data_IF_230344551411
#
_entry.id   IF_230344551411
#
_cell.length_a   1.000
_cell.length_b   1.000
_cell.length_c   1.000
_cell.angle_alpha   90.00
_cell.angle_beta   90.00
_cell.angle_gamma   90.00
#
_symmetry.space_group_name_H-M   'P 1'
#
loop_
_entity.id
_entity.type
_entity.pdbx_description
1 polymer ?
#
# COMPACT_ATOMS: atom_id res chain seq x y z
N UNK A 1 35.45 -13.92 47.45
CA UNK A 1 35.50 -14.33 47.14
C UNK A 1 34.68 -14.14 46.65
N UNK A 2 34.10 -13.52 46.41
CA UNK A 2 33.12 -13.28 45.29
C UNK A 2 33.20 -12.77 43.89
N UNK A 3 33.00 -13.17 43.70
CA UNK A 3 32.55 -12.96 42.97
C UNK A 3 31.54 -12.48 42.29
N UNK A 4 31.26 -12.14 41.62
CA UNK A 4 30.65 -11.86 41.47
C UNK A 4 30.16 -11.61 40.51
N UNK A 5 29.63 -12.39 39.73
CA UNK A 5 29.02 -12.01 38.78
C UNK A 5 28.55 -11.52 38.09
N UNK A 6 28.73 -11.13 37.69
CA UNK A 6 28.30 -10.24 37.02
C UNK A 6 27.38 -10.62 36.00
N UNK A 7 27.25 -11.09 35.67
CA UNK A 7 26.30 -10.94 35.04
C UNK A 7 25.75 -9.69 34.28
N UNK A 8 26.47 -9.77 33.50
CA UNK A 8 26.39 -8.80 32.67
C UNK A 8 24.87 -8.98 32.17
N UNK A 9 24.11 -9.10 32.08
CA UNK A 9 23.30 -8.96 31.81
C UNK A 9 23.07 -8.38 29.82
N UNK A 10 23.44 -9.55 29.38
CA UNK A 10 23.50 -9.20 28.44
C UNK A 10 21.56 -8.54 27.85
N UNK A 11 21.70 -7.74 27.88
CA UNK A 11 20.73 -6.92 27.41
C UNK A 11 21.00 -7.61 25.77
N UNK A 12 20.09 -8.04 25.63
CA UNK A 12 20.18 -8.16 23.94
C UNK A 12 19.00 -6.98 23.79
N UNK A 13 19.46 -6.16 23.60
CA UNK A 13 18.68 -5.50 22.65
C UNK A 13 18.27 -5.55 21.71
N UNK A 14 17.51 -6.07 21.42
CA UNK A 14 16.66 -6.69 20.53
C UNK A 14 16.67 -5.28 19.81
N UNK A 15 17.13 -4.88 18.85
CA UNK A 15 16.83 -3.93 18.31
C UNK A 15 15.51 -4.97 17.22
N UNK A 16 14.48 -3.94 17.98
CA UNK A 16 13.30 -3.94 17.40
C UNK A 16 12.77 -4.28 15.32
N UNK A 17 13.57 -4.97 14.70
CA UNK A 17 13.55 -4.29 13.98
C UNK A 17 11.83 -4.50 13.34
N UNK A 18 11.42 -3.30 13.21
CA UNK A 18 10.09 -2.99 13.22
C UNK A 18 10.08 -3.95 11.40
N UNK A 19 9.67 -4.74 11.40
CA UNK A 19 9.26 -5.51 10.20
C UNK A 19 8.29 -4.94 9.49
N UNK A 20 8.96 -4.15 7.35
CA UNK A 20 8.11 -3.95 6.88
C UNK A 20 6.49 -4.36 7.14
N UNK A 21 5.53 -3.22 7.06
CA UNK A 21 4.35 -4.13 6.43
C UNK A 21 4.15 -4.77 5.25
N UNK A 22 3.26 -6.24 5.52
CA UNK A 22 3.21 -6.74 4.13
C UNK A 22 2.51 -6.41 2.84
N UNK A 23 2.01 -4.92 3.03
CA UNK A 23 1.29 -4.59 2.33
C UNK A 23 2.60 -3.53 0.89
N UNK A 24 3.66 -3.02 1.72
CA UNK A 24 4.81 -2.72 1.41
C UNK A 24 5.08 -2.99 -0.04
N UNK A 25 5.51 -1.97 -0.62
CA UNK A 25 6.26 -2.48 -2.24
C UNK A 25 5.21 -1.78 -3.38
N UNK A 26 5.83 -2.56 -4.42
CA UNK A 26 4.75 -1.67 -5.54
C UNK A 26 4.11 -2.55 -6.24
N UNK A 27 3.16 -1.68 -6.64
CA UNK A 27 1.97 -2.65 -6.87
C UNK A 27 1.37 -2.04 -8.34
N UNK A 28 0.83 -3.15 -9.34
CA UNK A 28 0.60 -2.43 -10.54
C UNK A 28 -1.14 -2.84 -10.82
N UNK A 29 -1.67 -1.31 -10.67
CA UNK A 29 -3.19 -1.51 -11.12
C UNK A 29 -3.40 -2.59 -12.16
N UNK A 30 -4.79 -2.66 -12.46
CA UNK A 30 -5.50 -2.79 -13.39
C UNK A 30 -5.67 -2.05 -14.34
N UNK A 31 -6.02 -2.34 -15.72
CA UNK A 31 -6.13 -1.56 -17.30
C UNK A 31 -7.08 -0.83 -16.81
N UNK A 32 -7.51 0.44 -17.11
CA UNK A 32 -8.63 1.04 -17.30
C UNK A 32 -9.19 1.00 -18.47
N UNK A 33 -10.27 1.80 -19.12
CA UNK A 33 -11.17 1.23 -20.12
C UNK A 33 -10.12 1.67 -21.22
N UNK A 34 -9.03 2.21 -21.20
CA UNK A 34 -8.23 2.56 -22.63
C UNK A 34 -7.04 1.41 -22.69
N UNK A 35 -7.00 0.66 -21.09
CA UNK A 35 -5.82 -0.26 -21.01
C UNK A 35 -4.64 0.52 -20.25
N UNK A 36 -4.43 1.46 -19.82
CA UNK A 36 -3.80 1.95 -19.17
C UNK A 36 -3.87 1.91 -17.67
N UNK A 37 -2.20 1.74 -17.21
CA UNK A 37 -2.44 1.19 -15.67
C UNK A 37 -1.02 2.18 -15.37
N UNK A 38 -0.82 1.61 -13.79
CA UNK A 38 0.11 2.22 -13.36
C UNK A 38 1.10 1.61 -12.09
N UNK A 39 1.83 1.79 -11.85
CA UNK A 39 2.58 1.37 -10.34
C UNK A 39 2.57 2.52 -9.47
N UNK A 40 2.07 1.96 -8.31
CA UNK A 40 1.88 2.68 -7.24
C UNK A 40 2.77 1.68 -6.14
N UNK A 41 3.39 2.86 -5.69
CA UNK A 41 4.38 2.69 -4.13
C UNK A 41 3.72 2.43 -2.90
N UNK A 42 3.57 1.48 -2.12
CA UNK A 42 2.42 2.02 -1.35
C UNK A 42 3.75 1.78 -0.29
N UNK A 43 3.76 2.43 1.19
CA UNK A 43 4.94 3.10 2.15
C UNK A 43 4.53 3.07 3.20
N UNK A 44 5.04 3.10 4.30
CA UNK A 44 4.73 4.26 5.51
C UNK A 44 4.95 5.40 4.80
N UNK A 45 3.49 6.48 5.83
CA UNK A 45 3.79 7.76 5.77
C UNK A 45 3.57 7.82 7.37
N UNK A 46 3.94 8.20 8.18
CA UNK A 46 4.06 8.75 9.60
C UNK A 46 3.39 7.54 10.37
N UNK A 47 3.09 6.21 10.16
CA UNK A 47 2.71 5.83 11.09
C UNK A 47 1.36 5.16 10.23
N UNK A 48 1.13 5.29 9.44
CA UNK A 48 -0.21 5.08 8.82
C UNK A 48 0.24 4.66 7.32
N UNK A 49 -0.48 4.17 6.22
CA UNK A 49 -0.12 3.27 4.64
C UNK A 49 -0.51 4.74 3.66
N UNK A 50 0.02 5.04 2.95
CA UNK A 50 0.00 5.45 1.62
C UNK A 50 0.58 4.76 0.50
N UNK A 51 -0.03 5.43 -0.60
CA UNK A 51 0.01 4.71 -2.04
C UNK A 51 0.82 5.95 -2.97
N UNK A 52 1.27 5.59 -3.59
CA UNK A 52 1.90 7.12 -4.84
C UNK A 52 1.93 6.54 -6.05
N UNK A 53 1.60 7.33 -6.81
CA UNK A 53 1.35 6.72 -8.25
C UNK A 53 2.73 7.47 -8.97
N UNK A 54 3.84 5.96 -9.25
CA UNK A 54 5.30 6.37 -9.28
C UNK A 54 5.47 6.57 -11.25
N UNK A 55 4.57 5.57 -11.89
CA UNK A 55 4.63 5.04 -13.08
C UNK A 55 3.30 5.16 -13.85
N UNK A 56 3.55 5.72 -15.35
CA UNK A 56 2.52 5.09 -15.97
C UNK A 56 2.44 4.68 -17.00
N UNK A 57 1.86 3.95 -17.63
CA UNK A 57 1.72 2.73 -18.75
C UNK A 57 0.73 3.00 -19.81
N UNK A 58 0.63 3.08 -21.14
CA UNK A 58 -0.24 2.82 -21.92
C UNK A 58 -0.22 1.43 -22.29
N UNK A 59 -1.27 1.08 -22.89
CA UNK A 59 -2.02 -0.27 -22.99
C UNK A 59 -1.03 -1.20 -23.69
N UNK A 60 0.27 -1.02 -24.03
CA UNK A 60 1.28 -1.36 -24.90
C UNK A 60 2.77 -1.72 -23.83
N UNK A 61 2.31 -1.25 -23.08
CA UNK A 61 3.17 -1.58 -21.89
C UNK A 61 4.35 -0.48 -21.88
N UNK A 62 4.37 0.65 -22.45
CA UNK A 62 5.00 1.74 -22.86
C UNK A 62 5.03 2.95 -21.65
N UNK A 63 5.88 3.20 -21.18
CA UNK A 63 5.74 3.86 -20.31
C UNK A 63 5.31 5.69 -20.74
N UNK A 64 4.70 6.50 -19.74
CA UNK A 64 3.91 7.50 -20.64
C UNK A 64 3.94 8.37 -19.40
N UNK A 65 3.87 9.76 -19.57
CA UNK A 65 3.83 10.72 -18.66
C UNK A 65 2.65 10.91 -18.14
N UNK A 66 2.51 11.15 -16.88
CA UNK A 66 1.12 11.32 -16.42
C UNK A 66 1.10 12.56 -15.44
N UNK A 67 0.14 13.53 -15.62
CA UNK A 67 -0.13 14.98 -14.80
C UNK A 67 0.26 14.18 -13.11
N UNK A 68 -0.54 12.73 -12.80
CA UNK A 68 -0.99 12.65 -11.71
C UNK A 68 0.41 11.82 -11.06
N UNK A 69 1.29 11.63 -11.33
CA UNK A 69 2.84 11.23 -10.46
C UNK A 69 2.99 11.85 -9.37
N UNK A 70 3.61 11.15 -8.50
CA UNK A 70 3.76 10.90 -7.19
C UNK A 70 2.71 11.87 -7.13
N UNK A 71 1.27 11.77 -6.88
CA UNK A 71 0.32 11.97 -6.24
C UNK A 71 -0.19 10.65 -5.50
N UNK A 72 -0.99 11.06 -4.27
CA UNK A 72 -1.51 10.43 -3.63
C UNK A 72 -2.43 9.06 -4.23
N UNK A 73 -2.32 8.43 -4.16
CA UNK A 73 -3.49 7.67 -4.77
C UNK A 73 -4.47 6.97 -3.51
N UNK A 74 -3.48 5.97 -2.70
CA UNK A 74 -4.83 5.62 -1.25
C UNK A 74 -3.72 6.73 0.17
N UNK A 75 -4.51 6.81 0.94
CA UNK A 75 -4.05 7.66 1.78
C UNK A 75 -4.56 6.78 3.36
N UNK A 76 -3.98 7.36 4.32
CA UNK A 76 -4.15 7.51 6.00
C UNK A 76 -4.70 5.84 6.03
N UNK A 77 -4.33 4.88 5.75
CA UNK A 77 -4.44 3.07 5.62
C UNK A 77 -4.01 2.30 7.02
N UNK A 78 -4.60 1.77 7.13
CA UNK A 78 -4.78 1.32 8.33
C UNK A 78 -4.94 -0.24 8.48
N UNK A 79 -3.54 -0.89 8.76
CA UNK A 79 -3.83 -2.32 9.21
C UNK A 79 -4.40 -2.94 10.32
N UNK A 80 -5.86 -3.91 9.79
CA UNK A 80 -6.81 -4.13 10.56
C UNK A 80 -6.38 -5.73 10.62
N UNK A 81 -5.20 -5.84 10.21
CA UNK A 81 -5.34 -7.87 10.87
C UNK A 81 -5.61 -8.50 9.51
N UNK A 82 -5.11 -9.47 9.30
CA UNK A 82 -5.58 -10.35 8.68
C UNK A 82 -5.50 -10.08 7.55
N UNK A 83 -4.65 -9.58 6.76
CA UNK A 83 -4.27 -9.18 5.54
C UNK A 83 -5.67 -7.94 4.98
N UNK A 84 -6.55 -7.43 5.74
CA UNK A 84 -7.66 -6.46 5.45
C UNK A 84 -6.61 -4.81 5.97
N UNK A 85 -7.52 -4.05 5.21
CA UNK A 85 -6.96 -2.88 5.27
C UNK A 85 -7.71 -1.77 5.48
N UNK A 86 -7.96 -0.77 6.21
CA UNK A 86 -9.50 0.25 6.00
C UNK A 86 -9.03 1.39 6.62
N UNK A 87 -10.08 2.61 6.81
CA UNK A 87 -9.55 3.59 7.25
C UNK A 87 -9.44 4.83 6.97
N UNK A 88 -8.80 4.66 5.55
CA UNK A 88 -8.22 5.77 4.85
C UNK A 88 -9.36 6.10 3.80
N UNK A 89 -8.32 6.65 2.54
CA UNK A 89 -9.23 7.21 1.66
C UNK A 89 -8.64 6.77 -0.05
N UNK A 90 -9.04 6.47 -0.60
CA UNK A 90 -8.63 6.21 -2.34
C UNK A 90 -8.96 7.50 -2.86
N UNK A 91 -8.28 7.69 -4.13
CA UNK A 91 -8.58 8.52 -5.11
C UNK A 91 -8.76 7.93 -6.44
N UNK A 92 -10.16 7.75 -6.98
CA UNK A 92 -10.28 7.30 -8.47
C UNK A 92 -10.04 8.49 -9.52
N UNK A 93 -9.05 8.16 -10.12
CA UNK A 93 -8.37 9.80 -11.16
C UNK A 93 -9.36 8.94 -12.41
N UNK A 94 -10.23 8.23 -12.40
CA UNK A 94 -11.29 8.14 -13.85
C UNK A 94 -12.56 9.21 -13.33
N UNK A 95 -12.97 9.14 -11.99
CA UNK A 95 -14.00 10.19 -11.74
C UNK A 95 -13.29 11.13 -10.76
N UNK A 96 -12.18 11.50 -10.90
CA UNK A 96 -11.59 12.59 -9.95
C UNK A 96 -12.83 12.39 -8.60
N UNK A 97 -12.93 11.43 -7.95
CA UNK A 97 -13.66 11.19 -7.14
C UNK A 97 -12.36 10.59 -5.41
N UNK A 98 -12.90 10.82 -4.25
CA UNK A 98 -12.47 10.19 -2.98
C UNK A 98 -13.51 9.39 -2.69
N UNK A 99 -12.84 8.24 -2.36
CA UNK A 99 -13.99 7.37 -1.55
C UNK A 99 -13.16 7.03 -0.07
N UNK A 100 -13.96 6.34 0.93
CA UNK A 100 -13.50 5.69 1.94
C UNK A 100 -12.74 4.32 0.63
N UNK A 101 -11.61 3.78 1.46
CA UNK A 101 -10.70 2.75 0.95
C UNK A 101 -11.03 1.48 1.65
N UNK A 102 -10.72 0.01 0.95
CA UNK A 102 -10.75 -1.15 2.02
C UNK A 102 -9.97 -1.99 0.82
N UNK A 103 -8.91 -2.33 1.59
CA UNK A 103 -8.08 -3.16 0.84
C UNK A 103 -7.51 -4.83 1.37
N UNK A 104 -7.90 -5.86 0.60
CA UNK A 104 -7.30 -7.13 1.09
C UNK A 104 -6.54 -7.71 0.70
N UNK A 105 -4.69 -8.05 1.50
CA UNK A 105 -3.73 -8.20 1.13
C UNK A 105 -3.98 -10.38 0.64
N UNK A 106 -3.54 -10.44 -0.04
CA UNK A 106 -3.45 -11.99 -0.52
C UNK A 106 -2.36 -12.11 -0.90
N UNK A 107 -1.29 -12.46 -0.13
CA UNK A 107 0.00 -12.45 -1.22
C UNK A 107 0.79 -11.82 -1.66
N UNK A 108 0.94 -11.68 -3.90
CA UNK A 108 0.81 -10.98 -4.43
C UNK A 108 -0.27 -10.34 -5.02
N UNK A 109 -1.48 -10.35 -4.05
CA UNK A 109 -2.71 -9.59 -4.82
C UNK A 109 -2.91 -8.99 -4.11
N UNK A 110 -3.47 -7.54 -4.12
CA UNK A 110 -4.57 -6.82 -3.56
C UNK A 110 -5.80 -6.38 -4.19
N UNK A 111 -6.51 -6.79 -3.49
CA UNK A 111 -8.56 -6.01 -4.09
C UNK A 111 -8.10 -4.81 -3.14
N UNK A 112 -8.87 -4.03 -4.25
CA UNK A 112 -9.00 -2.89 -3.72
C UNK A 112 -10.62 -1.82 -4.23
N UNK A 113 -10.72 -2.10 -3.13
CA UNK A 113 -12.29 -0.90 -3.18
C UNK A 113 -12.13 0.39 -2.64
N UNK A 114 -13.53 0.83 -3.38
CA UNK A 114 -13.62 2.39 -2.63
C UNK A 114 -15.43 2.58 -2.22
N UNK A 115 -15.31 3.10 -1.06
CA UNK A 115 -16.74 2.55 -0.79
C UNK A 115 -17.15 4.09 -0.49
N UNK A 116 -18.71 4.41 -0.81
CA UNK A 116 -19.50 5.66 -0.06
C UNK A 116 -20.41 4.99 1.16
N UNK A 117 -20.51 5.27 2.37
CA UNK A 117 -20.96 4.83 2.99
C UNK A 117 -21.30 3.07 3.55
N UNK A 118 -22.07 2.37 3.18
CA UNK A 118 -22.37 1.40 2.66
C UNK A 118 -22.03 0.48 1.32
N UNK A 119 -21.72 1.39 0.84
CA UNK A 119 -21.40 0.64 -0.81
C UNK A 119 -20.48 0.86 -0.98
N UNK A 120 -19.63 -0.50 -1.39
CA UNK A 120 -18.16 -0.43 -1.62
C UNK A 120 -17.91 -0.62 -3.43
N UNK A 121 -17.38 -0.69 -4.02
CA UNK A 121 -17.33 -0.31 -5.83
C UNK A 121 -16.06 -1.28 -5.57
N UNK A 122 -15.79 -2.30 -6.60
CA UNK A 122 -14.26 -2.85 -6.72
C UNK A 122 -13.61 -2.30 -7.71
N UNK A 123 -12.41 -2.01 -7.00
CA UNK A 123 -11.46 -1.28 -8.17
C UNK A 123 -10.27 -1.85 -8.89
N UNK A 124 -10.45 -3.05 -8.24
CA UNK A 124 -9.49 -4.64 -9.28
C UNK A 124 -8.60 -4.49 -8.35
N UNK A 125 -8.04 -5.56 -8.87
CA UNK A 125 -6.78 -6.24 -7.93
C UNK A 125 -5.84 -5.83 -8.50
N UNK A 126 -5.00 -5.18 -7.82
CA UNK A 126 -3.33 -5.04 -7.89
C UNK A 126 -2.71 -6.01 -7.75
N UNK A 127 -1.40 -6.68 -8.48
CA UNK A 127 -0.51 -7.42 -8.35
C UNK A 127 0.54 -6.74 -7.90
N UNK A 128 1.60 -7.84 -7.12
CA UNK A 128 2.95 -6.72 -6.88
C UNK A 128 3.83 -6.96 -7.70
N UNK A 129 4.40 -6.01 -7.99
CA UNK A 129 5.77 -5.98 -8.94
C UNK A 129 7.08 -6.44 -8.22
N UNK A 130 8.02 -7.38 -9.09
CA UNK A 130 8.54 -8.10 -8.65
C UNK A 130 10.20 -7.79 -9.27
#
# INVERSE_FOLDING_TARGET
MKLLALTAGAFAVLASSTLADPIHGMWQTIGDDNGNYGHIEVKDCDGTICGFLRKSFDADGKVVKSEHTNKAIVWDIVNKGKGKYSGGKIWSPDRNKTYDSKLELNGDQLKVSGCVLFLCRDGGTWTRVK
#
